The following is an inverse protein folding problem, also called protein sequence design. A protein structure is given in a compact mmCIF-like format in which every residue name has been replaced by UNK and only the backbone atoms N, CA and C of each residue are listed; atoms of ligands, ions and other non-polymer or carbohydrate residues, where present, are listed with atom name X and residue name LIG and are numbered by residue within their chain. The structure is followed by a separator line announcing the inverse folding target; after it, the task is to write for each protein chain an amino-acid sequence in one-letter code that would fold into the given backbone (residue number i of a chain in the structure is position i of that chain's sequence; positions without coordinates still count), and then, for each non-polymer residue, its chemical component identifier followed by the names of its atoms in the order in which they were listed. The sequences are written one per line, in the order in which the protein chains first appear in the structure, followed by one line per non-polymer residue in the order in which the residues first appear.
data_IF_821857805255
#
_entry.id   IF_821857805255
#
_cell.length_a   1.000
_cell.length_b   1.000
_cell.length_c   1.000
_cell.angle_alpha   90.00
_cell.angle_beta   90.00
_cell.angle_gamma   90.00
#
_symmetry.space_group_name_H-M   'P 1'
#
loop_
_entity.id
_entity.type
_entity.pdbx_description
1 polymer ?
#
# COMPACT_ATOMS: atom_id res chain seq x y z
N UNK A 1 -15.42 12.07 -4.73
CA UNK A 1 -16.35 11.80 -3.87
C UNK A 1 -17.24 10.99 -4.84
N UNK A 2 -18.43 11.20 -5.92
CA UNK A 2 -18.79 10.42 -6.59
C UNK A 2 -18.33 8.86 -6.39
N UNK A 3 -17.25 8.64 -6.81
CA UNK A 3 -16.61 7.33 -6.92
C UNK A 3 -16.18 6.60 -5.97
N UNK A 4 -15.93 7.56 -4.86
CA UNK A 4 -15.71 6.73 -3.73
C UNK A 4 -17.45 6.13 -2.67
N UNK A 5 -18.29 7.05 -3.01
CA UNK A 5 -19.57 6.59 -2.79
C UNK A 5 -20.56 5.53 -3.32
N UNK A 6 -19.64 4.86 -4.97
CA UNK A 6 -19.72 3.90 -5.79
C UNK A 6 -19.32 2.52 -4.72
N UNK A 7 -18.22 2.69 -4.14
CA UNK A 7 -17.05 1.79 -4.09
C UNK A 7 -17.80 1.20 -2.48
N UNK A 8 -18.33 1.79 -1.78
CA UNK A 8 -19.56 2.08 -0.36
C UNK A 8 -20.66 1.26 -0.42
N UNK A 9 -21.34 1.97 -1.85
CA UNK A 9 -22.27 1.53 -2.20
C UNK A 9 -22.18 -0.35 -2.80
N UNK A 10 -21.25 -0.70 -3.30
CA UNK A 10 -20.96 -2.06 -3.46
C UNK A 10 -20.82 -2.89 -2.51
N UNK A 11 -20.00 -2.22 -1.56
CA UNK A 11 -19.90 -2.49 -0.05
C UNK A 11 -21.10 -2.90 0.53
N UNK A 12 -22.11 -2.20 0.85
CA UNK A 12 -23.44 -2.15 1.26
C UNK A 12 -24.24 -3.42 0.50
N UNK A 13 -24.04 -3.67 -0.82
CA UNK A 13 -25.37 -3.75 -1.62
C UNK A 13 -24.72 -5.33 -1.35
N UNK A 14 -22.86 -5.74 -1.51
CA UNK A 14 -22.83 -7.42 -1.37
C UNK A 14 -23.90 -7.79 0.60
N UNK A 15 -23.58 -6.69 1.35
CA UNK A 15 -24.16 -7.40 2.36
C UNK A 15 -25.89 -7.33 2.15
N UNK A 16 -26.19 -6.50 1.51
CA UNK A 16 -27.58 -7.00 0.99
C UNK A 16 -28.02 -8.20 0.51
N UNK A 17 -26.86 -8.58 -0.36
CA UNK A 17 -27.21 -10.46 -1.05
C UNK A 17 -26.98 -11.34 0.10
N UNK A 18 -26.60 -11.39 0.57
CA UNK A 18 -26.07 -12.34 2.16
C UNK A 18 -27.26 -12.33 2.78
N UNK A 19 -27.97 -10.91 2.80
CA UNK A 19 -29.21 -11.31 3.44
C UNK A 19 -30.57 -11.58 2.91
N UNK A 20 -30.21 -11.60 1.47
CA UNK A 20 -31.16 -12.91 0.44
C UNK A 20 -31.56 -13.73 0.84
N UNK A 21 -31.21 -14.66 1.65
CA UNK A 21 -31.89 -16.11 2.15
C UNK A 21 -33.44 -15.53 2.60
N UNK A 22 -33.38 -14.69 2.71
CA UNK A 22 -34.45 -14.36 3.44
C UNK A 22 -35.95 -13.72 2.21
N UNK A 23 -35.22 -13.47 1.00
CA UNK A 23 -36.06 -13.15 0.18
C UNK A 23 -36.34 -11.27 0.20
N UNK A 24 -35.52 -10.61 0.43
CA UNK A 24 -35.78 -9.54 0.52
C UNK A 24 -34.62 -9.29 -1.09
N UNK A 25 -35.14 -8.25 -1.75
CA UNK A 25 -34.40 -8.01 -2.89
C UNK A 25 -33.51 -6.97 -2.51
N UNK A 26 -32.46 -6.75 -3.37
CA UNK A 26 -31.52 -5.65 -3.32
C UNK A 26 -32.63 -3.76 -3.17
N UNK A 27 -33.47 -4.32 -4.17
CA UNK A 27 -34.31 -2.69 -4.15
C UNK A 27 -35.32 -2.48 -2.95
N UNK A 28 -35.24 -3.39 -2.29
CA UNK A 28 -35.96 -3.23 -1.08
C UNK A 28 -35.06 -2.78 0.39
N UNK A 29 -34.07 -2.66 0.10
CA UNK A 29 -32.98 -1.88 0.81
C UNK A 29 -33.01 -0.47 0.64
N UNK A 30 -33.20 -0.32 2.50
CA UNK A 30 -32.93 1.27 2.45
C UNK A 30 -31.59 1.99 2.52
N UNK A 31 -31.01 2.98 1.61
CA UNK A 31 -29.58 3.11 2.04
C UNK A 31 -30.14 4.23 2.79
N UNK A 32 -29.37 4.15 4.10
CA UNK A 32 -29.00 5.11 5.54
C UNK A 32 -28.17 6.34 4.69
N UNK A 33 -28.84 7.28 4.01
CA UNK A 33 -27.24 8.85 4.08
C UNK A 33 -26.54 8.95 4.93
N UNK A 34 -27.35 9.34 6.14
CA UNK A 34 -26.32 9.46 7.33
C UNK A 34 -25.07 8.79 7.88
N UNK A 35 -25.52 7.42 7.98
CA UNK A 35 -24.51 6.50 8.42
C UNK A 35 -23.40 6.36 7.04
N UNK A 36 -24.18 6.61 6.09
CA UNK A 36 -23.13 6.28 4.67
C UNK A 36 -22.30 7.17 4.89
N UNK A 37 -22.75 8.60 4.91
CA UNK A 37 -21.80 9.80 5.15
C UNK A 37 -20.78 9.43 5.77
N UNK A 38 -21.22 9.48 7.57
CA UNK A 38 -20.72 8.92 8.63
C UNK A 38 -19.22 7.44 8.35
N UNK A 39 -19.46 6.66 7.28
CA UNK A 39 -18.46 5.95 7.03
C UNK A 39 -17.59 6.32 5.95
N UNK A 40 -17.93 7.10 5.58
CA UNK A 40 -17.14 7.66 4.36
C UNK A 40 -16.02 8.72 4.89
N UNK A 41 -16.68 9.36 5.70
CA UNK A 41 -15.89 10.94 6.33
C UNK A 41 -15.09 9.65 7.37
N UNK A 42 -15.50 8.53 8.07
CA UNK A 42 -14.47 7.43 8.86
C UNK A 42 -13.24 7.14 7.84
N UNK A 43 -13.43 6.99 6.88
CA UNK A 43 -12.43 6.42 5.89
C UNK A 43 -11.45 7.35 5.12
N UNK A 44 -12.01 8.64 5.24
CA UNK A 44 -11.11 9.35 4.87
C UNK A 44 -10.24 10.29 6.01
N UNK A 45 -10.63 9.94 7.14
CA UNK A 45 -9.78 10.50 8.26
C UNK A 45 -8.86 9.66 9.00
N UNK A 46 -8.61 8.13 8.50
CA UNK A 46 -7.69 7.41 8.59
C UNK A 46 -6.35 7.76 8.15
N UNK A 47 -5.44 7.52 9.11
CA UNK A 47 -3.68 7.81 8.84
C UNK A 47 -3.35 6.13 8.06
N UNK A 48 -3.88 5.64 6.90
CA UNK A 48 -3.49 4.37 6.44
C UNK A 48 -2.45 4.49 5.82
N UNK A 49 -1.42 3.94 5.34
CA UNK A 49 -0.02 4.21 4.61
C UNK A 49 -0.40 3.46 3.49
N UNK A 50 -1.01 2.32 3.73
CA UNK A 50 -1.24 1.20 2.56
C UNK A 50 -1.92 1.71 1.34
N UNK A 51 -2.42 3.20 1.27
CA UNK A 51 -3.16 3.53 0.58
C UNK A 51 -2.37 4.47 -0.59
N UNK A 52 -1.25 5.05 -0.12
CA UNK A 52 -0.19 5.43 -0.56
C UNK A 52 1.22 4.96 -0.94
N UNK A 53 1.25 3.41 -0.84
CA UNK A 53 1.94 2.38 -1.25
C UNK A 53 1.48 1.90 -2.22
N UNK A 54 -0.22 1.46 -2.44
CA UNK A 54 -0.86 0.46 -3.51
C UNK A 54 -1.74 1.30 -3.64
N UNK A 55 -1.83 2.15 -4.81
CA UNK A 55 -3.16 3.25 -5.57
C UNK A 55 -4.25 1.77 -5.78
N UNK A 56 -5.62 2.26 -5.30
CA UNK A 56 -6.55 1.57 -5.60
C UNK A 56 -6.59 1.63 -6.96
N UNK A 57 -7.36 0.69 -7.86
CA UNK A 57 -7.77 0.31 -9.38
C UNK A 57 -8.78 -0.51 -9.33
N UNK A 58 -10.22 0.63 -9.87
CA UNK A 58 -11.14 0.29 -10.00
C UNK A 58 -11.46 -0.98 -10.87
N UNK A 59 -11.93 -2.01 -11.26
CA UNK A 59 -12.45 -3.26 -11.86
C UNK A 59 -13.66 -3.03 -12.14
N UNK A 60 -14.52 -3.60 -13.06
CA UNK A 60 -15.92 -4.07 -13.98
C UNK A 60 -15.85 -5.36 -12.94
N UNK A 61 -15.10 -6.05 -13.16
CA UNK A 61 -15.45 -7.54 -12.81
C UNK A 61 -14.73 -8.73 -11.49
N UNK A 62 -14.70 -9.11 -10.94
CA UNK A 62 -14.02 -9.45 -10.00
C UNK A 62 -13.01 -10.59 -10.33
N UNK A 63 -13.30 -11.04 -11.41
CA UNK A 63 -12.21 -11.71 -11.78
C UNK A 63 -11.80 -11.65 -13.28
N UNK A 64 -10.61 -11.42 -13.54
CA UNK A 64 -10.50 -10.97 -14.76
C UNK A 64 -9.04 -11.43 -15.27
N UNK A 65 -8.00 -11.09 -16.94
CA UNK A 65 -7.11 -11.28 -17.14
C UNK A 65 -6.15 -9.84 -17.10
N UNK A 66 -5.14 -9.59 -17.28
CA UNK A 66 -4.88 -8.49 -17.50
C UNK A 66 -3.52 -8.75 -18.48
N UNK A 67 -2.63 -8.19 -19.07
CA UNK A 67 -1.94 -7.91 -19.75
C UNK A 67 -0.23 -8.00 -19.01
N UNK A 68 0.61 -8.78 -19.18
CA UNK A 68 2.10 -8.40 -18.78
C UNK A 68 2.99 -8.25 -19.52
N UNK A 69 3.57 -7.07 -19.46
CA UNK A 69 4.80 -7.29 -20.75
C UNK A 69 6.50 -7.40 -20.05
N UNK A 70 6.98 -8.36 -20.67
CA UNK A 70 8.55 -9.04 -19.94
C UNK A 70 8.93 -8.24 -20.07
N UNK A 71 10.31 -7.69 -19.04
CA UNK A 71 11.01 -7.08 -18.73
C UNK A 71 12.12 -7.11 -19.79
N UNK A 72 12.34 -8.45 -19.44
CA UNK A 72 13.87 -9.00 -20.44
C UNK A 72 13.44 -8.43 -21.96
N UNK A 73 12.25 -8.51 -22.21
CA UNK A 73 11.66 -7.71 -23.75
C UNK A 73 12.22 -6.36 -24.04
N UNK A 74 11.38 -5.86 -22.51
CA UNK A 74 11.37 -4.12 -23.18
C UNK A 74 12.49 -3.29 -22.55
N UNK A 75 13.14 -3.97 -21.98
CA UNK A 75 14.92 -3.61 -21.40
C UNK A 75 15.98 -4.10 -22.45
N UNK A 76 15.76 -4.68 -23.35
CA UNK A 76 16.41 -5.35 -24.09
C UNK A 76 16.72 -4.21 -25.12
N UNK A 77 17.65 -4.18 -25.42
CA UNK A 77 19.33 -3.34 -26.40
C UNK A 77 19.54 -4.34 -27.10
N UNK A 78 19.16 -3.74 -28.64
CA UNK A 78 18.75 -5.02 -29.65
C UNK A 78 20.84 -4.77 -29.95
N UNK A 79 21.75 -6.07 -30.69
CA UNK A 79 23.00 -5.80 -30.83
C UNK A 79 23.53 -4.69 -31.85
N UNK A 80 22.72 -4.99 -32.60
CA UNK A 80 22.97 -3.79 -33.57
C UNK A 80 21.02 -3.21 -34.12
N UNK A 81 21.42 -1.81 -34.59
CA UNK A 81 20.55 -0.98 -35.05
C UNK A 81 21.19 -0.27 -36.57
N UNK A 82 22.08 -1.06 -36.92
CA UNK A 82 23.02 -0.33 -37.87
C UNK A 82 22.38 -1.24 -39.12
N UNK A 83 22.14 -0.51 -40.52
CA UNK A 83 21.58 -1.12 -41.48
C UNK A 83 22.21 -0.68 -42.53
N UNK A 84 22.89 -1.59 -43.49
CA UNK A 84 23.40 -1.44 -44.97
C UNK A 84 22.25 -0.87 -46.19
N UNK A 85 22.55 -0.22 -46.55
CA UNK A 85 21.87 0.49 -48.33
C UNK A 85 20.97 -0.97 -48.30
N UNK A 86 19.64 -0.67 -49.13
CA UNK A 86 19.25 -1.82 -49.31
C UNK A 86 18.69 -2.58 -49.06
N UNK A 87 19.06 -3.36 -47.67
CA UNK A 87 18.79 -4.37 -46.86
C UNK A 87 17.58 -4.55 -45.87
N UNK A 88 16.88 -5.30 -45.56
CA UNK A 88 15.39 -5.49 -44.67
C UNK A 88 16.63 -5.13 -42.82
N UNK A 89 15.06 -4.07 -42.85
CA UNK A 89 15.65 -3.46 -41.11
C UNK A 89 15.29 -4.34 -40.29
N UNK A 90 16.47 -4.50 -38.95
CA UNK A 90 16.07 -5.61 -37.73
C UNK A 90 14.85 -5.38 -37.40
N UNK A 91 13.95 -6.65 -37.13
CA UNK A 91 12.70 -7.25 -36.90
C UNK A 91 13.10 -7.04 -35.39
N UNK A 92 12.02 -6.66 -34.21
CA UNK A 92 12.10 -6.82 -32.64
C UNK A 92 10.49 -6.66 -32.26
N UNK A 93 10.92 -7.99 -31.61
CA UNK A 93 9.62 -8.52 -30.68
C UNK A 93 9.47 -8.07 -29.48
N UNK A 94 8.35 -7.92 -29.09
CA UNK A 94 8.10 -8.10 -27.19
C UNK A 94 7.02 -9.22 -27.63
N UNK A 95 7.21 -9.94 -26.60
CA UNK A 95 6.14 -10.68 -25.93
C UNK A 95 5.28 -10.37 -24.90
N UNK A 96 3.62 -11.04 -24.92
CA UNK A 96 3.06 -10.53 -24.21
C UNK A 96 2.49 -11.35 -23.48
N UNK A 97 2.49 -11.58 -22.27
CA UNK A 97 1.89 -12.57 -21.57
C UNK A 97 0.67 -12.32 -20.33
N UNK A 98 -0.22 -13.13 -20.10
CA UNK A 98 -1.34 -12.28 -19.39
C UNK A 98 -1.07 -12.98 -17.91
N UNK A 99 -1.83 -12.57 -16.94
CA UNK A 99 -1.80 -13.06 -15.21
C UNK A 99 -3.52 -12.68 -15.05
N UNK A 100 -3.87 -13.36 -14.11
CA UNK A 100 -5.77 -12.95 -13.71
C UNK A 100 -5.40 -12.33 -12.36
N UNK A 101 -6.26 -11.87 -12.02
CA UNK A 101 -6.71 -11.29 -10.99
C UNK A 101 -8.04 -11.45 -10.07
N UNK A 102 -7.62 -11.78 -8.90
CA UNK A 102 -9.21 -11.91 -8.28
C UNK A 102 -9.25 -11.12 -6.76
N UNK A 103 -10.86 -10.11 -7.03
CA UNK A 103 -11.15 -9.37 -6.14
C UNK A 103 -11.58 -9.91 -5.00
N UNK A 104 -11.21 -10.32 -3.82
CA UNK A 104 -12.11 -10.42 -2.96
C UNK A 104 -12.91 -9.82 -1.73
N UNK A 105 -14.62 -10.53 -1.87
CA UNK A 105 -14.80 -9.04 -0.46
C UNK A 105 -14.68 -9.38 0.60
N UNK A 106 -14.23 -8.35 1.15
CA UNK A 106 -14.24 -7.99 2.40
C UNK A 106 -15.25 -7.48 2.94
N UNK A 107 -16.04 -7.91 4.24
CA UNK A 107 -17.79 -7.41 5.03
C UNK A 107 -17.42 -7.79 6.49
N UNK A 108 -17.88 -6.63 7.32
CA UNK A 108 -17.94 -7.38 8.82
C UNK A 108 -19.27 -6.26 9.16
N UNK A 109 -20.18 -7.02 10.10
CA UNK A 109 -21.27 -6.61 10.56
C UNK A 109 -21.29 -6.54 11.53
N UNK A 110 -22.26 -5.45 12.36
CA UNK A 110 -22.34 -5.37 14.13
C UNK A 110 -24.11 -5.60 14.23
N UNK A 111 -24.47 -6.55 14.75
CA UNK A 111 -25.93 -6.27 15.42
C UNK A 111 -25.97 -5.16 16.60
N UNK A 112 -27.00 -4.47 16.59
CA UNK A 112 -27.76 -3.32 17.74
C UNK A 112 -28.88 -3.73 18.19
N UNK A 113 -29.09 -4.50 19.11
CA UNK A 113 -30.61 -4.62 19.74
C UNK A 113 -30.93 -3.61 19.72
N UNK A 114 -32.81 -3.67 19.03
CA UNK A 114 -33.07 -2.46 19.22
C UNK A 114 -33.34 -1.74 20.74
N UNK A 115 -33.78 -2.39 21.63
CA UNK A 115 -33.39 -2.10 23.40
C UNK A 115 -32.43 -1.18 23.47
N UNK A 116 -31.47 -2.02 23.17
CA UNK A 116 -29.59 -0.99 23.35
C UNK A 116 -29.98 0.29 22.78
N UNK A 117 -30.62 0.55 21.48
CA UNK A 117 -30.67 1.49 20.72
C UNK A 117 -31.70 2.45 21.48
N UNK A 118 -32.81 2.29 21.91
CA UNK A 118 -33.84 3.29 22.63
C UNK A 118 -33.13 3.34 23.80
N UNK A 119 -32.36 2.57 24.82
CA UNK A 119 -31.90 3.07 26.24
C UNK A 119 -30.60 3.87 26.26
N UNK A 120 -30.07 3.89 24.65
CA UNK A 120 -28.94 4.70 24.68
C UNK A 120 -28.97 6.19 24.63
N UNK A 121 -28.46 7.03 25.33
CA UNK A 121 -28.69 8.26 25.51
C UNK A 121 -28.01 8.79 24.37
N UNK A 122 -28.21 10.14 23.93
CA UNK A 122 -28.41 10.41 22.54
C UNK A 122 -26.84 10.95 22.15
N UNK A 123 -25.88 11.73 23.45
CA UNK A 123 -24.43 11.59 22.86
C UNK A 123 -23.94 10.73 22.57
N UNK A 124 -24.51 9.39 23.01
CA UNK A 124 -23.69 8.09 22.31
C UNK A 124 -23.66 8.10 20.79
N UNK A 125 -24.76 7.90 20.15
CA UNK A 125 -24.85 8.05 18.82
C UNK A 125 -24.93 6.85 18.17
N UNK A 126 -25.19 5.59 18.99
CA UNK A 126 -24.87 3.98 18.94
C UNK A 126 -24.56 3.73 17.25
N UNK A 127 -25.29 3.79 16.97
CA UNK A 127 -25.50 3.22 15.12
C UNK A 127 -24.05 4.00 14.50
N UNK A 128 -23.74 5.17 14.86
CA UNK A 128 -22.32 6.29 14.20
C UNK A 128 -21.33 5.50 14.66
N UNK A 129 -20.99 5.26 15.87
CA UNK A 129 -20.20 4.44 16.73
C UNK A 129 -20.17 3.02 16.21
N UNK A 130 -21.40 2.32 15.93
CA UNK A 130 -20.41 1.16 15.34
C UNK A 130 -20.36 1.04 14.10
N UNK A 131 -20.51 1.99 13.18
CA UNK A 131 -20.73 2.34 11.69
C UNK A 131 -19.14 2.54 11.79
N UNK A 132 -18.52 3.76 12.41
CA UNK A 132 -16.93 3.85 12.14
C UNK A 132 -16.39 2.92 13.03
N UNK A 133 -16.83 2.49 13.82
CA UNK A 133 -15.82 0.76 14.75
C UNK A 133 -15.67 0.20 13.04
N UNK A 134 -16.73 -0.55 12.74
CA UNK A 134 -16.60 -1.68 11.42
C UNK A 134 -15.50 -1.24 10.18
N UNK A 135 -15.89 0.39 10.09
CA UNK A 135 -15.17 1.10 9.09
C UNK A 135 -13.74 1.01 9.31
N UNK A 136 -12.98 1.71 10.83
CA UNK A 136 -11.70 1.01 11.18
C UNK A 136 -11.60 -0.14 11.02
N UNK A 137 -12.50 -1.06 11.74
CA UNK A 137 -11.99 -2.91 11.93
C UNK A 137 -11.57 -3.22 10.41
N UNK A 138 -12.33 -2.68 9.41
CA UNK A 138 -11.66 -2.85 7.62
C UNK A 138 -10.50 -2.49 7.54
N UNK A 139 -9.94 -1.24 7.49
CA UNK A 139 -9.20 -0.60 7.19
C UNK A 139 -8.06 -1.06 8.14
N UNK A 140 -7.76 -1.13 9.10
CA UNK A 140 -6.76 -1.90 10.02
C UNK A 140 -6.37 -3.21 8.89
N UNK A 141 -7.89 -4.43 8.68
CA UNK A 141 -7.76 -5.50 8.23
C UNK A 141 -6.81 -5.80 6.49
N UNK A 142 -7.43 -4.29 5.98
CA UNK A 142 -6.56 -3.76 4.62
C UNK A 142 -5.12 -3.51 5.16
N UNK A 143 -5.09 -2.60 6.05
CA UNK A 143 -3.23 -2.15 6.37
C UNK A 143 -2.32 -3.64 6.68
N UNK A 144 -2.88 -4.57 7.39
CA UNK A 144 -2.37 -5.76 7.89
C UNK A 144 -2.08 -6.65 6.62
N UNK A 145 -2.93 -6.71 6.05
CA UNK A 145 -2.61 -7.12 4.37
C UNK A 145 -1.71 -6.69 3.41
N UNK A 146 -1.54 -5.42 3.26
CA UNK A 146 -0.58 -4.82 2.75
C UNK A 146 0.84 -5.16 3.10
N UNK A 147 0.81 -4.57 4.81
CA UNK A 147 1.95 -5.27 5.50
C UNK A 147 2.67 -6.20 5.44
N UNK A 148 1.67 -7.32 5.36
CA UNK A 148 2.41 -8.66 5.28
C UNK A 148 2.43 -9.07 3.88
N UNK A 149 2.17 -8.53 2.69
CA UNK A 149 2.48 -8.79 1.57
C UNK A 149 3.52 -7.57 1.14
N UNK A 150 4.01 -6.80 1.53
CA UNK A 150 5.03 -5.97 1.24
C UNK A 150 6.54 -6.43 2.35
N UNK A 151 5.85 -6.89 3.42
CA UNK A 151 7.25 -7.46 4.18
C UNK A 151 7.68 -9.28 3.64
N UNK A 152 6.81 -9.80 2.89
CA UNK A 152 6.71 -11.06 2.36
C UNK A 152 8.21 -10.86 1.53
N UNK A 153 9.06 -12.02 1.79
CA UNK A 153 10.23 -11.85 0.87
C UNK A 153 10.11 -12.80 -0.32
N UNK A 154 9.11 -13.02 -0.44
CA UNK A 154 8.58 -14.08 -1.17
C UNK A 154 7.63 -13.18 -2.55
N UNK A 155 7.39 -11.98 -2.10
CA UNK A 155 6.58 -11.12 -3.03
C UNK A 155 7.92 -10.11 -3.30
N UNK A 156 8.77 -9.84 -2.91
CA UNK A 156 9.74 -8.47 -2.83
C UNK A 156 10.65 -9.61 -3.66
N UNK A 157 10.87 -10.69 -3.90
CA UNK A 157 11.85 -11.22 -4.67
C UNK A 157 13.58 -11.04 -4.13
N UNK A 158 14.07 -10.40 -3.27
CA UNK A 158 14.80 -9.89 -2.27
C UNK A 158 14.72 -9.68 -1.37
N UNK A 159 15.57 -9.97 -0.16
CA UNK A 159 15.44 -9.62 1.07
C UNK A 159 16.68 -9.91 1.68
N UNK A 160 17.44 -8.89 2.35
CA UNK A 160 18.16 -9.28 3.62
C UNK A 160 18.27 -9.16 4.91
N UNK A 161 17.85 -10.31 5.77
CA UNK A 161 18.19 -10.29 7.07
C UNK A 161 19.20 -10.26 8.07
N UNK A 162 19.22 -8.70 8.27
CA UNK A 162 20.41 -8.43 9.27
C UNK A 162 20.25 -8.98 10.87
N UNK A 163 21.46 -9.35 10.99
CA UNK A 163 21.67 -10.12 12.37
C UNK A 163 22.67 -9.50 13.09
N UNK A 164 22.83 -9.67 14.44
CA UNK A 164 23.93 -9.14 15.06
C UNK A 164 24.83 -7.85 15.21
N UNK A 165 25.74 -7.90 14.85
CA UNK A 165 26.23 -6.34 14.90
C UNK A 165 26.26 -5.40 13.61
N UNK A 166 25.22 -5.96 12.39
CA UNK A 166 24.69 -5.51 11.26
C UNK A 166 23.44 -5.00 11.62
N UNK A 167 22.84 -5.12 12.76
CA UNK A 167 21.26 -4.24 13.30
C UNK A 167 21.80 -3.38 13.06
N UNK A 168 20.80 -2.41 12.72
CA UNK A 168 20.66 -0.46 12.63
C UNK A 168 20.71 -0.26 13.76
N UNK A 169 20.14 -0.99 15.20
CA UNK A 169 19.97 -0.61 16.55
C UNK A 169 21.63 -0.79 17.01
N UNK A 170 22.77 -1.10 16.50
CA UNK A 170 24.09 -1.68 16.91
C UNK A 170 25.05 -0.39 16.39
N UNK A 171 24.89 0.69 16.86
CA UNK A 171 25.81 2.05 16.90
C UNK A 171 27.14 1.74 15.94
N UNK A 172 27.86 0.80 16.04
CA UNK A 172 29.36 0.51 16.26
C UNK A 172 29.59 0.13 15.26
N UNK A 173 28.99 -0.87 14.63
CA UNK A 173 29.62 -1.50 13.46
C UNK A 173 28.54 -1.56 12.29
N UNK A 174 27.09 -1.30 12.63
CA UNK A 174 26.34 -1.52 11.31
C UNK A 174 26.21 0.48 10.67
N UNK A 175 26.18 -0.50 9.06
CA UNK A 175 26.00 1.25 8.03
C UNK A 175 24.34 0.69 6.93
N UNK A 176 23.51 1.80 7.93
CA UNK A 176 22.43 2.35 7.32
C UNK A 176 21.97 2.66 6.13
N UNK A 177 23.66 3.46 5.50
CA UNK A 177 23.97 4.05 4.29
C UNK A 177 23.80 3.03 3.23
N UNK A 178 24.89 2.38 3.82
CA UNK A 178 25.84 1.00 2.84
C UNK A 178 24.44 0.02 2.02
N UNK A 179 23.50 -0.13 3.69
CA UNK A 179 22.54 -0.91 3.26
C UNK A 179 21.36 -0.57 2.09
N UNK A 180 21.00 0.55 2.40
CA UNK A 180 19.89 1.28 1.88
C UNK A 180 20.59 1.58 -0.03
N UNK A 181 21.35 1.65 0.00
CA UNK A 181 22.59 1.86 -1.32
C UNK A 181 22.21 0.25 -2.01
N UNK A 182 22.61 -0.85 -1.11
CA UNK A 182 22.34 -2.27 -1.80
C UNK A 182 21.28 -2.36 -2.49
N UNK A 183 20.00 -1.95 -1.72
CA UNK A 183 19.15 -1.97 -1.70
C UNK A 183 18.68 -1.24 -3.10
N UNK A 184 18.98 -0.17 -3.44
CA UNK A 184 18.71 0.73 -4.31
C UNK A 184 19.15 0.26 -5.90
N UNK A 185 20.21 -0.37 -5.64
CA UNK A 185 21.27 -0.91 -6.57
C UNK A 185 20.42 -2.35 -6.93
N UNK A 186 20.17 -2.66 -6.67
CA UNK A 186 18.87 -4.34 -6.56
C UNK A 186 17.78 -3.94 -7.27
N UNK A 187 17.22 -2.31 -6.99
CA UNK A 187 15.72 -2.31 -7.84
C UNK A 187 16.49 -2.14 -9.33
N UNK A 188 17.58 -1.17 -9.27
CA UNK A 188 17.80 -0.54 -10.22
C UNK A 188 18.12 -1.32 -11.24
N UNK A 189 18.75 -2.48 -11.04
CA UNK A 189 19.15 -3.40 -11.76
C UNK A 189 18.28 -4.61 -12.32
N UNK A 190 17.04 -4.79 -11.26
CA UNK A 190 15.75 -5.20 -11.81
C UNK A 190 14.70 -4.91 -12.20
N UNK A 191 14.64 -3.56 -12.38
CA UNK A 191 13.67 -2.69 -12.80
C UNK A 191 13.91 -1.43 -13.52
N UNK A 192 14.98 -1.16 -13.85
CA UNK A 192 15.85 0.01 -14.50
C UNK A 192 15.10 1.15 -14.21
N UNK A 193 14.49 1.22 -12.46
CA UNK A 193 14.32 2.69 -12.36
C UNK A 193 14.48 2.60 -10.84
N UNK A 194 14.73 4.14 -10.11
CA UNK A 194 15.29 4.19 -8.89
C UNK A 194 13.70 3.98 -7.60
N UNK A 195 14.17 3.52 -6.56
CA UNK A 195 13.51 3.42 -5.82
C UNK A 195 12.71 5.17 -5.02
N UNK A 196 11.81 5.37 -5.13
CA UNK A 196 11.38 6.20 -4.60
C UNK A 196 10.46 6.52 -3.12
N UNK A 197 10.16 5.34 -2.70
CA UNK A 197 9.42 5.37 -1.28
C UNK A 197 10.06 4.85 -0.55
N UNK A 198 10.61 4.97 0.95
CA UNK A 198 11.15 3.85 1.93
C UNK A 198 9.62 3.68 2.76
N UNK A 199 9.90 2.75 3.37
CA UNK A 199 8.90 2.21 4.38
C UNK A 199 9.78 1.84 5.57
N UNK A 200 9.50 2.30 6.76
CA UNK A 200 9.94 1.69 7.84
C UNK A 200 9.10 1.71 9.30
N UNK A 201 9.50 1.32 10.25
CA UNK A 201 8.53 1.52 11.43
C UNK A 201 9.20 2.12 12.19
N UNK A 202 8.29 3.15 13.06
CA UNK A 202 8.55 4.00 14.16
C UNK A 202 10.01 3.54 14.67
N UNK A 203 10.24 2.79 15.05
CA UNK A 203 11.32 2.79 15.96
C UNK A 203 12.37 2.60 15.23
N UNK A 204 12.55 1.79 13.67
CA UNK A 204 13.74 2.07 12.95
C UNK A 204 13.88 3.05 12.60
N UNK A 205 12.83 4.07 12.29
CA UNK A 205 12.59 5.54 12.15
C UNK A 205 13.30 6.27 13.13
N UNK A 206 12.98 6.12 14.33
CA UNK A 206 14.28 6.43 15.54
C UNK A 206 15.38 6.22 15.88
N UNK A 207 15.80 4.97 15.54
CA UNK A 207 16.84 4.39 15.39
C UNK A 207 17.47 5.03 14.67
N UNK A 208 17.32 5.33 13.25
CA UNK A 208 17.99 6.19 12.26
C UNK A 208 18.42 7.60 12.64
N UNK A 209 17.24 7.77 12.88
CA UNK A 209 17.76 9.60 13.59
C UNK A 209 18.97 10.08 14.36
N UNK A 210 18.98 8.76 15.37
CA UNK A 210 20.16 8.74 16.11
C UNK A 210 21.41 8.17 15.90
N UNK A 211 21.85 7.50 15.14
CA UNK A 211 22.61 6.63 14.27
C UNK A 211 23.85 7.71 14.02
N UNK A 212 24.89 7.14 14.40
CA UNK A 212 26.17 7.82 14.15
C UNK A 212 26.46 8.66 12.82
N UNK A 213 26.60 7.13 12.10
CA UNK A 213 26.89 7.58 11.04
C UNK A 213 26.08 8.66 9.98
N UNK A 214 24.73 8.69 10.26
CA UNK A 214 23.89 9.74 9.59
C UNK A 214 24.26 11.04 10.28
N UNK A 215 24.21 11.12 11.75
CA UNK A 215 24.89 12.02 12.79
C UNK A 215 26.21 12.75 11.83
N UNK A 216 26.93 11.97 11.64
CA UNK A 216 28.49 12.22 11.31
C UNK A 216 28.21 13.01 9.91
N UNK A 217 27.60 12.36 8.96
CA UNK A 217 27.37 13.49 7.77
C UNK A 217 26.83 14.60 7.89
N UNK A 218 25.87 15.06 9.03
CA UNK A 218 25.49 16.48 9.41
C UNK A 218 26.10 17.27 10.19
N UNK A 219 27.57 16.94 11.19
CA UNK A 219 27.72 17.29 12.18
C UNK A 219 28.32 18.98 12.05
N UNK A 220 28.02 18.69 11.05
CA UNK A 220 28.65 20.38 10.51
C UNK A 220 27.38 21.48 9.99
N UNK A 221 26.74 20.88 9.42
CA UNK A 221 25.95 21.96 9.10
C UNK A 221 24.55 21.55 10.44
N UNK A 222 24.13 21.09 10.89
CA UNK A 222 23.02 20.79 12.06
C UNK A 222 23.46 20.63 13.17
N UNK A 223 23.22 21.26 14.42
CA UNK A 223 23.23 19.96 15.75
C UNK A 223 22.09 19.41 15.64
N UNK A 224 22.11 18.44 16.32
CA UNK A 224 20.49 17.13 16.93
C UNK A 224 20.46 16.12 16.37
N UNK A 225 19.24 16.24 16.23
CA UNK A 225 19.06 14.43 15.62
C UNK A 225 18.28 15.15 13.86
N UNK A 226 18.99 13.91 13.18
CA UNK A 226 18.25 14.30 11.58
C UNK A 226 16.98 13.97 11.93
N UNK A 227 16.76 15.19 10.89
CA UNK A 227 15.31 15.18 10.15
C UNK A 227 15.08 14.45 9.31
N UNK A 228 13.60 15.24 9.01
CA UNK A 228 12.69 13.96 7.77
C UNK A 228 13.90 14.25 6.51
N UNK A 229 13.75 15.40 6.62
CA UNK A 229 14.06 15.98 4.75
C UNK A 229 15.68 15.33 4.78
N UNK A 230 16.53 15.21 5.79
CA UNK A 230 18.15 15.33 5.73
C UNK A 230 18.13 13.69 5.40
N UNK A 231 17.20 12.70 5.82
CA UNK A 231 16.84 11.26 5.69
C UNK A 231 16.56 11.08 4.44
N UNK A 232 15.68 11.97 4.27
CA UNK A 232 15.27 11.76 2.58
C UNK A 232 16.27 11.81 1.27
N UNK A 233 17.25 12.45 1.46
CA UNK A 233 18.11 12.82 1.24
C UNK A 233 19.18 12.28 0.77
N UNK A 234 19.68 11.39 2.12
CA UNK A 234 20.59 10.81 2.10
C UNK A 234 20.08 8.82 1.54
N UNK A 235 18.77 9.06 1.84
CA UNK A 235 18.66 7.22 1.51
C UNK A 235 18.19 8.16 -0.13
N UNK A 236 18.06 8.86 -0.75
CA UNK A 236 17.93 8.98 -2.04
C UNK A 236 16.47 8.92 -2.54
N UNK A 237 15.27 9.04 -1.56
CA UNK A 237 14.06 8.97 -1.45
C UNK A 237 13.04 10.13 -1.21
N UNK A 238 12.27 10.08 -2.60
CA UNK A 238 11.13 11.05 -1.79
C UNK A 238 10.29 11.06 -1.13
N UNK A 239 9.68 10.07 -0.53
CA UNK A 239 8.99 9.99 0.59
C UNK A 239 9.30 8.61 1.40
N UNK A 240 9.52 8.77 2.61
CA UNK A 240 9.41 8.19 4.14
C UNK A 240 7.91 8.00 4.19
N UNK A 241 7.72 6.72 4.49
CA UNK A 241 6.19 6.31 5.29
C UNK A 241 6.60 5.34 6.61
N UNK A 242 6.25 6.10 8.09
CA UNK A 242 6.44 5.40 9.06
C UNK A 242 5.19 4.98 9.89
#
# INVERSE_FOLDING_TARGET
MKQLMRQLLVLFTAYAESVLALGVTARDVHIDVPLSNIAVEAFSTGNFIGAQLFPNVDVRKQSDKYYTIDKDSWLRVPSSTLRAPKTSPGRVEFQVSSDSYYASNHALASENAHEVIANADDPIQLRARTTRFLVDMLMRGKELRIAQLVTSITNIGSGVVLSGGNLWSNYVSSDPVADVTTGHAFIRQNTGLRANTALMDTDTYQTLRRHPVLLDMYKYTQGGMVNDAELKSVFMVEKILV
#
